data_IF_992185794642
#
_entry.id   IF_992185794642
#
_cell.length_a   1.000
_cell.length_b   1.000
_cell.length_c   1.000
_cell.angle_alpha   90.00
_cell.angle_beta   90.00
_cell.angle_gamma   90.00
#
_symmetry.space_group_name_H-M   'P 1'
#
loop_
_entity.id
_entity.type
_entity.pdbx_description
1 polymer ?
2 non-polymer ?
3 non-polymer ?
#
# COMPACT_ATOMS: atom_id res chain seq x y z
N UNK A 1 2.08 -25.87 0.33
CA UNK A 1 1.19 -24.74 0.66
C UNK A 1 1.25 -23.65 -0.41
N UNK A 2 0.83 -22.44 -0.03
CA UNK A 2 0.84 -21.29 -0.94
C UNK A 2 2.25 -21.00 -1.44
N UNK A 3 2.33 -20.42 -2.64
CA UNK A 3 3.64 -20.06 -3.18
C UNK A 3 3.71 -18.57 -3.52
N UNK A 4 3.89 -18.27 -4.80
CA UNK A 4 4.13 -16.91 -5.25
C UNK A 4 2.88 -16.19 -5.72
N UNK A 5 2.05 -16.82 -6.55
CA UNK A 5 0.85 -16.16 -7.04
C UNK A 5 -0.33 -16.28 -6.10
N UNK A 6 -0.30 -17.21 -5.15
CA UNK A 6 -1.39 -17.34 -4.19
C UNK A 6 -1.32 -16.23 -3.16
N UNK A 7 -0.12 -15.86 -2.72
CA UNK A 7 0.05 -14.76 -1.79
C UNK A 7 -0.27 -13.42 -2.45
N UNK A 8 -0.12 -13.34 -3.78
CA UNK A 8 -0.48 -12.13 -4.51
C UNK A 8 -1.99 -11.93 -4.60
N UNK A 9 -2.77 -12.94 -4.23
CA UNK A 9 -4.23 -12.83 -4.21
C UNK A 9 -4.76 -12.13 -2.96
N UNK A 10 -3.86 -11.60 -2.13
CA UNK A 10 -4.30 -10.81 -0.98
C UNK A 10 -5.13 -9.61 -1.41
N UNK A 11 -4.87 -9.08 -2.62
CA UNK A 11 -5.67 -8.01 -3.16
C UNK A 11 -6.96 -8.52 -3.79
N UNK A 12 -6.97 -9.77 -4.27
CA UNK A 12 -8.18 -10.32 -4.88
C UNK A 12 -9.31 -10.41 -3.87
N UNK A 13 -9.00 -10.87 -2.64
CA UNK A 13 -10.00 -10.87 -1.59
C UNK A 13 -10.43 -9.46 -1.20
N UNK A 14 -9.56 -8.46 -1.44
CA UNK A 14 -9.85 -7.07 -1.14
C UNK A 14 -10.75 -6.42 -2.19
N UNK A 15 -11.41 -7.22 -3.03
CA UNK A 15 -12.30 -6.68 -4.04
C UNK A 15 -11.58 -5.99 -5.18
N UNK A 16 -10.87 -6.77 -6.01
CA UNK A 16 -10.14 -6.22 -7.13
C UNK A 16 -10.27 -7.16 -8.33
N UNK A 17 -10.21 -6.56 -9.52
CA UNK A 17 -10.19 -7.29 -10.78
C UNK A 17 -8.78 -7.25 -11.38
N UNK A 18 -8.61 -8.00 -12.46
CA UNK A 18 -7.30 -8.08 -13.10
C UNK A 18 -6.80 -6.70 -13.51
N UNK A 19 -7.68 -5.90 -14.11
CA UNK A 19 -7.29 -4.55 -14.51
C UNK A 19 -7.00 -3.69 -13.29
N UNK A 20 -7.78 -3.84 -12.21
CA UNK A 20 -7.56 -3.08 -10.99
C UNK A 20 -6.32 -3.55 -10.23
N UNK A 21 -5.85 -4.78 -10.50
CA UNK A 21 -4.70 -5.30 -9.78
C UNK A 21 -3.40 -4.75 -10.35
N UNK A 22 -3.24 -4.82 -11.69
CA UNK A 22 -1.98 -4.44 -12.28
C UNK A 22 -1.79 -2.93 -12.30
N UNK A 23 -2.87 -2.15 -12.40
CA UNK A 23 -2.74 -0.71 -12.26
C UNK A 23 -2.43 -0.33 -10.82
N UNK A 24 -2.86 -1.17 -9.87
CA UNK A 24 -2.49 -0.97 -8.47
C UNK A 24 -1.05 -1.37 -8.22
N UNK A 25 -0.62 -2.49 -8.82
CA UNK A 25 0.78 -2.91 -8.68
C UNK A 25 1.73 -2.02 -9.47
N UNK A 26 1.23 -1.36 -10.52
CA UNK A 26 2.09 -0.49 -11.32
C UNK A 26 2.63 0.66 -10.47
N UNK A 27 1.74 1.34 -9.75
CA UNK A 27 2.14 2.40 -8.83
C UNK A 27 2.47 1.80 -7.47
N UNK A 28 3.58 1.07 -7.44
CA UNK A 28 4.00 0.34 -6.25
C UNK A 28 4.57 1.32 -5.22
N UNK A 29 5.18 0.76 -4.17
CA UNK A 29 5.71 1.56 -3.07
C UNK A 29 7.22 1.44 -2.91
N UNK A 30 7.90 0.83 -3.89
CA UNK A 30 9.36 0.69 -3.88
C UNK A 30 9.96 1.57 -4.96
N UNK A 31 11.29 1.64 -4.97
CA UNK A 31 12.02 2.41 -5.97
C UNK A 31 12.12 1.70 -7.31
N UNK A 32 11.10 0.93 -7.68
CA UNK A 32 11.08 0.24 -8.96
C UNK A 32 10.19 0.99 -9.94
N UNK A 33 10.63 1.04 -11.19
CA UNK A 33 9.81 1.67 -12.21
C UNK A 33 8.79 0.68 -12.74
N UNK A 34 7.57 1.13 -13.08
CA UNK A 34 6.58 0.21 -13.64
C UNK A 34 7.08 -0.38 -14.95
N UNK A 35 6.96 -1.71 -15.06
CA UNK A 35 7.36 -2.38 -16.29
C UNK A 35 6.57 -1.85 -17.47
N UNK A 36 7.25 -1.68 -18.61
CA UNK A 36 6.60 -1.09 -19.77
C UNK A 36 5.47 -1.96 -20.27
N UNK A 37 5.58 -3.28 -20.09
CA UNK A 37 4.49 -4.17 -20.50
C UNK A 37 3.23 -3.90 -19.69
N UNK A 38 3.38 -3.53 -18.42
CA UNK A 38 2.23 -3.12 -17.63
C UNK A 38 1.65 -1.81 -18.15
N UNK A 39 2.52 -0.86 -18.50
CA UNK A 39 2.05 0.39 -19.09
C UNK A 39 1.49 0.14 -20.48
N UNK A 40 2.11 -0.77 -21.24
CA UNK A 40 1.57 -1.13 -22.55
C UNK A 40 0.22 -1.82 -22.42
N UNK A 41 0.08 -2.71 -21.45
CA UNK A 41 -1.19 -3.41 -21.25
C UNK A 41 -2.28 -2.43 -20.80
N UNK A 42 -1.94 -1.51 -19.90
CA UNK A 42 -2.91 -0.52 -19.46
C UNK A 42 -3.36 0.36 -20.62
N UNK A 43 -2.46 0.64 -21.56
CA UNK A 43 -2.83 1.43 -22.74
C UNK A 43 -3.84 0.67 -23.60
N UNK A 44 -3.59 -0.62 -23.83
CA UNK A 44 -4.51 -1.42 -24.62
C UNK A 44 -5.83 -1.64 -23.90
N UNK A 45 -5.78 -1.82 -22.57
CA UNK A 45 -7.01 -2.05 -21.82
C UNK A 45 -7.83 -0.77 -21.64
N UNK A 46 -7.22 0.40 -21.84
CA UNK A 46 -7.96 1.65 -21.73
C UNK A 46 -8.98 1.83 -22.85
N UNK A 47 -8.92 1.01 -23.90
CA UNK A 47 -9.92 1.10 -24.96
C UNK A 47 -11.26 0.55 -24.51
N UNK A 48 -11.26 -0.46 -23.63
CA UNK A 48 -12.49 -0.97 -23.05
C UNK A 48 -13.01 0.01 -22.02
N UNK A 49 -14.28 0.39 -22.16
CA UNK A 49 -14.85 1.39 -21.26
C UNK A 49 -14.92 0.90 -19.82
N UNK A 50 -15.12 -0.41 -19.62
CA UNK A 50 -15.19 -0.95 -18.27
C UNK A 50 -13.81 -0.87 -17.61
N UNK A 51 -12.76 -1.20 -18.34
CA UNK A 51 -11.41 -1.11 -17.78
C UNK A 51 -10.96 0.34 -17.66
N UNK A 52 -11.30 1.18 -18.64
CA UNK A 52 -10.85 2.57 -18.62
C UNK A 52 -11.33 3.30 -17.38
N UNK A 53 -12.56 3.02 -16.93
CA UNK A 53 -13.06 3.65 -15.72
C UNK A 53 -12.30 3.16 -14.49
N UNK A 54 -12.12 1.84 -14.37
CA UNK A 54 -11.40 1.29 -13.23
C UNK A 54 -9.97 1.77 -13.19
N UNK A 55 -9.35 2.01 -14.35
CA UNK A 55 -8.00 2.53 -14.40
C UNK A 55 -7.96 3.97 -13.88
N UNK A 56 -8.84 4.83 -14.42
CA UNK A 56 -8.80 6.23 -14.07
C UNK A 56 -9.26 6.47 -12.64
N UNK A 57 -10.27 5.73 -12.18
CA UNK A 57 -10.72 5.86 -10.80
C UNK A 57 -9.66 5.39 -9.82
N UNK A 58 -8.79 4.48 -10.24
CA UNK A 58 -7.69 4.04 -9.38
C UNK A 58 -6.63 5.12 -9.28
N UNK A 59 -6.20 5.66 -10.42
CA UNK A 59 -5.24 6.76 -10.41
C UNK A 59 -5.80 8.01 -9.78
N UNK A 60 -7.13 8.16 -9.76
CA UNK A 60 -7.74 9.32 -9.12
C UNK A 60 -7.44 9.32 -7.63
N UNK A 61 -7.62 8.17 -6.97
CA UNK A 61 -7.32 8.07 -5.54
C UNK A 61 -5.83 7.96 -5.25
N UNK A 62 -5.02 7.66 -6.25
CA UNK A 62 -3.57 7.63 -6.08
C UNK A 62 -2.92 8.98 -6.25
N UNK A 63 -3.57 9.91 -6.97
CA UNK A 63 -3.01 11.22 -7.21
C UNK A 63 -3.39 12.25 -6.15
N UNK A 64 -4.47 12.01 -5.41
CA UNK A 64 -4.93 12.95 -4.39
C UNK A 64 -4.29 12.69 -3.02
N UNK A 65 -3.19 11.95 -2.97
CA UNK A 65 -2.53 11.62 -1.73
C UNK A 65 -1.30 12.50 -1.50
N UNK A 66 -0.94 12.67 -0.24
CA UNK A 66 0.26 13.41 0.13
C UNK A 66 1.06 12.63 1.16
N UNK A 67 1.76 13.34 2.05
CA UNK A 67 2.49 12.71 3.13
C UNK A 67 3.59 11.79 2.63
N UNK A 68 3.87 10.76 3.43
CA UNK A 68 4.93 9.81 3.11
C UNK A 68 4.60 8.94 1.91
N UNK A 69 3.34 8.93 1.45
CA UNK A 69 2.97 8.14 0.28
C UNK A 69 3.24 8.92 -0.99
N UNK A 70 4.45 9.46 -1.13
CA UNK A 70 4.78 10.23 -2.32
C UNK A 70 4.93 9.37 -3.56
N UNK A 71 5.08 8.05 -3.39
CA UNK A 71 5.16 7.15 -4.53
C UNK A 71 3.79 6.83 -5.14
N UNK A 72 2.70 7.20 -4.45
CA UNK A 72 1.38 7.09 -5.07
C UNK A 72 1.22 8.09 -6.20
N UNK A 73 1.76 9.30 -6.03
CA UNK A 73 1.59 10.36 -7.00
C UNK A 73 2.65 10.29 -8.09
N UNK A 74 3.90 10.04 -7.70
CA UNK A 74 4.99 10.05 -8.68
C UNK A 74 4.82 8.95 -9.72
N UNK A 75 4.45 7.75 -9.29
CA UNK A 75 4.29 6.65 -10.23
C UNK A 75 2.98 6.74 -10.99
N UNK A 76 1.96 7.37 -10.42
CA UNK A 76 0.70 7.54 -11.13
C UNK A 76 0.83 8.56 -12.26
N UNK A 77 1.64 9.60 -12.07
CA UNK A 77 1.91 10.53 -13.16
C UNK A 77 2.70 9.86 -14.27
N UNK A 78 3.50 8.85 -13.95
CA UNK A 78 4.26 8.14 -14.97
C UNK A 78 3.34 7.31 -15.87
N UNK A 79 2.45 6.52 -15.26
CA UNK A 79 1.53 5.72 -16.06
C UNK A 79 0.51 6.60 -16.75
N UNK A 80 0.07 7.69 -16.10
CA UNK A 80 -0.87 8.61 -16.73
C UNK A 80 -0.23 9.28 -17.94
N UNK A 81 1.07 9.57 -17.87
CA UNK A 81 1.77 10.10 -19.04
C UNK A 81 1.80 9.08 -20.16
N UNK A 82 1.92 7.79 -19.82
CA UNK A 82 1.91 6.75 -20.84
C UNK A 82 0.51 6.59 -21.42
N UNK A 83 -0.52 6.59 -20.57
CA UNK A 83 -1.89 6.44 -21.05
C UNK A 83 -2.31 7.59 -21.96
N UNK A 84 -1.79 8.80 -21.71
CA UNK A 84 -2.21 9.96 -22.47
C UNK A 84 -1.76 9.84 -23.93
N UNK A 85 -0.56 9.32 -24.15
CA UNK A 85 0.01 9.25 -25.49
C UNK A 85 0.18 7.82 -26.01
N UNK A 86 -0.42 6.83 -25.36
CA UNK A 86 -0.40 5.46 -25.86
C UNK A 86 -1.75 4.77 -25.80
N UNK A 87 -2.62 5.09 -24.85
CA UNK A 87 -3.89 4.42 -24.67
C UNK A 87 -5.01 5.07 -25.46
N UNK A 88 -6.24 4.92 -24.95
CA UNK A 88 -7.41 5.42 -25.61
C UNK A 88 -7.42 6.95 -25.63
N UNK A 89 -8.20 7.51 -26.56
CA UNK A 89 -8.35 8.95 -26.63
C UNK A 89 -9.11 9.50 -25.43
N UNK A 90 -9.90 8.67 -24.74
CA UNK A 90 -10.57 9.10 -23.53
C UNK A 90 -9.59 9.39 -22.39
N UNK A 91 -8.39 8.81 -22.44
CA UNK A 91 -7.38 9.10 -21.44
C UNK A 91 -6.97 10.57 -21.50
N UNK A 92 -6.94 11.14 -22.72
CA UNK A 92 -6.68 12.57 -22.86
C UNK A 92 -7.89 13.38 -22.40
N UNK A 93 -9.09 12.95 -22.81
CA UNK A 93 -10.30 13.68 -22.44
C UNK A 93 -10.57 13.60 -20.94
N UNK A 94 -10.12 12.53 -20.28
CA UNK A 94 -10.31 12.43 -18.84
C UNK A 94 -9.41 13.41 -18.09
N UNK A 95 -8.16 13.54 -18.53
CA UNK A 95 -7.26 14.50 -17.89
C UNK A 95 -7.71 15.94 -18.14
N UNK A 96 -8.45 16.18 -19.21
CA UNK A 96 -8.94 17.53 -19.49
C UNK A 96 -10.04 17.94 -18.52
N UNK A 97 -10.81 16.97 -18.02
CA UNK A 97 -11.86 17.26 -17.06
C UNK A 97 -11.36 17.26 -15.62
N UNK A 98 -10.40 16.39 -15.30
CA UNK A 98 -9.69 16.42 -14.02
C UNK A 98 -8.37 17.17 -14.15
N UNK A 99 -8.39 18.31 -14.85
CA UNK A 99 -7.15 19.03 -15.13
C UNK A 99 -6.61 19.73 -13.88
N UNK A 100 -7.51 20.26 -13.04
CA UNK A 100 -7.06 20.96 -11.83
C UNK A 100 -6.53 20.01 -10.76
N UNK A 101 -6.55 18.70 -10.99
CA UNK A 101 -5.95 17.76 -10.04
C UNK A 101 -4.44 17.75 -10.21
N UNK A 102 -3.96 17.51 -11.43
CA UNK A 102 -2.52 17.58 -11.68
C UNK A 102 -2.00 19.01 -11.63
N UNK A 103 -2.89 19.99 -11.79
CA UNK A 103 -2.49 21.38 -11.66
C UNK A 103 -2.09 21.72 -10.22
N UNK A 104 -2.74 21.07 -9.25
CA UNK A 104 -2.37 21.29 -7.85
C UNK A 104 -1.13 20.49 -7.45
N UNK A 105 -0.85 19.38 -8.13
CA UNK A 105 0.38 18.63 -7.91
C UNK A 105 1.61 19.39 -8.37
N UNK A 106 1.42 20.55 -9.02
CA UNK A 106 2.55 21.38 -9.46
C UNK A 106 3.37 21.90 -8.28
N UNK A 107 2.81 21.90 -7.07
CA UNK A 107 3.48 22.41 -5.88
C UNK A 107 3.63 21.34 -4.81
N UNK A 108 3.71 20.08 -5.21
CA UNK A 108 3.86 18.99 -4.25
C UNK A 108 5.23 19.06 -3.59
N UNK A 109 5.24 19.09 -2.26
CA UNK A 109 6.48 19.16 -1.48
C UNK A 109 6.34 18.28 -0.25
N UNK A 110 7.04 17.15 -0.25
CA UNK A 110 7.11 16.26 0.91
C UNK A 110 8.57 16.00 1.23
N UNK A 111 9.01 16.43 2.41
CA UNK A 111 10.37 16.17 2.88
C UNK A 111 10.35 14.96 3.82
N UNK A 112 11.20 13.99 3.54
CA UNK A 112 11.33 12.84 4.42
C UNK A 112 12.14 13.24 5.66
N UNK A 113 12.38 12.29 6.55
CA UNK A 113 13.11 12.55 7.79
C UNK A 113 14.62 12.62 7.58
N UNK A 114 15.06 13.27 6.51
CA UNK A 114 16.50 13.40 6.26
C UNK A 114 16.86 14.69 5.53
N UNK A 115 15.92 15.61 5.33
CA UNK A 115 16.23 16.84 4.62
C UNK A 115 16.25 16.72 3.12
N UNK A 116 15.57 15.72 2.55
CA UNK A 116 15.54 15.49 1.12
C UNK A 116 14.12 15.67 0.62
N UNK A 117 13.92 16.64 -0.27
CA UNK A 117 12.60 16.92 -0.83
C UNK A 117 12.28 15.85 -1.87
N UNK A 118 11.47 14.86 -1.46
CA UNK A 118 11.07 13.81 -2.39
C UNK A 118 10.08 14.30 -3.44
N UNK A 119 9.39 15.41 -3.18
CA UNK A 119 8.41 15.93 -4.11
C UNK A 119 8.99 16.66 -5.31
N UNK A 120 10.31 16.79 -5.40
CA UNK A 120 10.92 17.49 -6.53
C UNK A 120 10.67 16.76 -7.84
N UNK A 121 10.71 15.42 -7.80
CA UNK A 121 10.43 14.64 -9.01
C UNK A 121 8.97 14.75 -9.38
N UNK A 122 8.08 14.90 -8.39
CA UNK A 122 6.66 15.07 -8.68
C UNK A 122 6.39 16.44 -9.29
N UNK A 123 7.21 17.43 -8.96
CA UNK A 123 7.05 18.76 -9.54
C UNK A 123 7.27 18.74 -11.04
N UNK A 124 8.45 18.28 -11.47
CA UNK A 124 8.78 18.29 -12.89
C UNK A 124 7.92 17.28 -13.66
N UNK A 125 7.50 16.20 -13.00
CA UNK A 125 6.66 15.22 -13.67
C UNK A 125 5.25 15.78 -13.93
N UNK A 126 4.75 16.63 -13.03
CA UNK A 126 3.43 17.20 -13.22
C UNK A 126 3.47 18.41 -14.15
N UNK A 127 4.52 19.23 -14.05
CA UNK A 127 4.63 20.39 -14.92
C UNK A 127 4.84 19.99 -16.38
N UNK A 128 5.47 18.84 -16.61
CA UNK A 128 5.69 18.39 -17.99
C UNK A 128 4.39 17.89 -18.61
N UNK A 129 3.57 17.16 -17.84
CA UNK A 129 2.31 16.65 -18.38
C UNK A 129 1.35 17.79 -18.71
N UNK A 130 1.30 18.81 -17.87
CA UNK A 130 0.43 19.96 -18.14
C UNK A 130 0.89 20.68 -19.40
N UNK A 131 2.19 20.86 -19.56
CA UNK A 131 2.72 21.46 -20.78
C UNK A 131 2.47 20.61 -22.01
N UNK A 132 2.21 19.31 -21.83
CA UNK A 132 1.89 18.45 -22.96
C UNK A 132 0.39 18.52 -23.30
N UNK A 133 -0.46 18.51 -22.27
CA UNK A 133 -1.90 18.57 -22.52
C UNK A 133 -2.32 19.92 -23.08
N UNK A 134 -1.59 20.98 -22.77
CA UNK A 134 -1.90 22.30 -23.30
C UNK A 134 -1.31 22.55 -24.68
N UNK A 135 -0.66 21.55 -25.27
CA UNK A 135 -0.13 21.63 -26.63
C UNK A 135 -0.83 20.56 -27.46
N UNK A 136 -2.03 20.88 -27.95
CA UNK A 136 -2.79 19.92 -28.75
C UNK A 136 -2.08 19.61 -30.06
N UNK A 137 -1.34 20.56 -30.61
CA UNK A 137 -0.58 20.29 -31.83
C UNK A 137 0.54 19.29 -31.58
N UNK A 138 1.13 19.32 -30.39
CA UNK A 138 2.15 18.32 -30.04
C UNK A 138 1.52 17.01 -29.60
N UNK A 139 0.47 17.10 -28.77
CA UNK A 139 -0.14 15.89 -28.22
C UNK A 139 -0.75 15.01 -29.31
N UNK A 140 -1.28 15.61 -30.36
CA UNK A 140 -1.90 14.83 -31.42
C UNK A 140 -0.88 14.00 -32.18
N UNK A 141 0.33 14.56 -32.39
CA UNK A 141 1.37 13.81 -33.10
C UNK A 141 1.93 12.70 -32.24
N UNK A 142 2.14 12.97 -30.95
CA UNK A 142 2.73 11.96 -30.06
C UNK A 142 1.88 10.71 -29.99
N UNK A 143 0.57 10.84 -30.20
CA UNK A 143 -0.32 9.68 -30.25
C UNK A 143 -0.29 8.99 -31.62
N UNK A 144 0.24 9.65 -32.64
CA UNK A 144 0.29 9.08 -33.99
C UNK A 144 1.51 8.20 -34.21
N UNK A 145 2.69 8.62 -33.74
CA UNK A 145 3.89 7.83 -33.96
C UNK A 145 3.84 6.50 -33.19
N UNK A 146 3.08 6.45 -32.10
CA UNK A 146 2.95 5.25 -31.26
C UNK A 146 1.89 4.30 -31.79
N UNK A 147 1.82 4.11 -33.10
CA UNK A 147 0.88 3.16 -33.69
C UNK A 147 1.56 2.30 -34.75
N UNK B 6 -24.71 -14.34 27.18
CA UNK B 6 -25.66 -13.25 27.01
C UNK B 6 -24.97 -12.04 26.39
N UNK B 7 -23.73 -11.81 26.80
CA UNK B 7 -22.99 -10.61 26.41
C UNK B 7 -22.43 -10.66 24.99
N UNK B 8 -23.23 -11.15 24.04
CA UNK B 8 -22.89 -11.10 22.62
C UNK B 8 -23.06 -9.70 22.04
N UNK B 9 -23.46 -8.73 22.87
CA UNK B 9 -23.72 -7.38 22.38
C UNK B 9 -22.48 -6.75 21.74
N UNK B 10 -21.29 -7.12 22.20
CA UNK B 10 -20.07 -6.58 21.61
C UNK B 10 -19.84 -7.10 20.19
N UNK B 11 -20.73 -7.94 19.66
CA UNK B 11 -20.72 -8.32 18.25
C UNK B 11 -21.49 -7.34 17.39
N UNK B 12 -21.33 -6.04 17.62
CA UNK B 12 -21.92 -5.02 16.77
C UNK B 12 -21.06 -4.83 15.52
N UNK B 13 -20.65 -5.93 14.91
CA UNK B 13 -19.73 -5.94 13.78
C UNK B 13 -20.49 -6.49 12.56
N UNK B 14 -21.04 -5.59 11.75
CA UNK B 14 -21.77 -5.96 10.55
C UNK B 14 -20.79 -6.01 9.38
N UNK B 15 -20.50 -7.21 8.92
CA UNK B 15 -19.59 -7.39 7.80
C UNK B 15 -18.36 -8.21 8.15
N UNK B 16 -17.84 -8.03 9.37
CA UNK B 16 -16.64 -8.71 9.80
C UNK B 16 -16.98 -10.08 10.40
N UNK B 17 -15.96 -10.93 10.46
CA UNK B 17 -16.10 -12.30 10.96
C UNK B 17 -15.30 -12.46 12.25
N UNK B 18 -15.26 -13.70 12.75
CA UNK B 18 -14.57 -13.96 14.02
C UNK B 18 -13.09 -13.63 13.92
N UNK B 19 -12.46 -13.98 12.80
CA UNK B 19 -11.04 -13.70 12.64
C UNK B 19 -10.79 -12.21 12.44
N UNK B 20 -11.67 -11.54 11.69
CA UNK B 20 -11.49 -10.12 11.41
C UNK B 20 -11.75 -9.27 12.65
N UNK B 21 -12.71 -9.67 13.48
CA UNK B 21 -12.98 -8.92 14.71
C UNK B 21 -11.85 -9.14 15.72
N UNK B 22 -11.30 -10.36 15.75
CA UNK B 22 -10.25 -10.67 16.72
C UNK B 22 -8.99 -9.85 16.44
N UNK B 23 -8.61 -9.69 15.17
CA UNK B 23 -7.43 -8.90 14.86
C UNK B 23 -7.71 -7.42 15.05
N UNK B 24 -8.95 -6.97 14.81
CA UNK B 24 -9.30 -5.58 15.08
C UNK B 24 -9.29 -5.29 16.58
N UNK B 25 -9.84 -6.21 17.38
CA UNK B 25 -9.77 -6.06 18.83
C UNK B 25 -8.34 -6.17 19.35
N UNK B 26 -7.46 -6.87 18.62
CA UNK B 26 -6.07 -6.99 19.03
C UNK B 26 -5.25 -5.75 18.72
N UNK B 27 -5.66 -4.96 17.73
CA UNK B 27 -4.94 -3.75 17.35
C UNK B 27 -5.82 -2.51 17.52
N UNK B 28 -6.77 -2.56 18.44
CA UNK B 28 -7.68 -1.44 18.65
C UNK B 28 -6.92 -0.23 19.22
N UNK B 29 -7.55 0.94 19.10
CA UNK B 29 -6.93 2.20 19.53
C UNK B 29 -7.25 2.42 21.00
N UNK B 30 -6.44 1.83 21.87
CA UNK B 30 -6.59 1.99 23.31
C UNK B 30 -5.28 1.58 23.97
N UNK B 31 -5.22 1.79 25.29
CA UNK B 31 -4.03 1.45 26.06
C UNK B 31 -3.89 -0.04 26.33
N UNK B 32 -4.91 -0.83 26.02
CA UNK B 32 -4.84 -2.27 26.25
C UNK B 32 -3.81 -2.91 25.33
N UNK B 33 -2.95 -3.74 25.91
CA UNK B 33 -1.89 -4.38 25.14
C UNK B 33 -2.33 -5.75 24.62
N UNK B 34 -1.91 -6.13 23.42
CA UNK B 34 -2.29 -7.45 22.90
C UNK B 34 -1.72 -8.57 23.75
N UNK B 35 -2.59 -9.51 24.13
CA UNK B 35 -2.20 -10.62 24.98
C UNK B 35 -1.75 -11.81 24.14
N UNK B 36 -1.07 -12.74 24.79
CA UNK B 36 -0.46 -13.87 24.08
C UNK B 36 -1.53 -14.86 23.64
N UNK B 37 -2.55 -15.09 24.46
CA UNK B 37 -3.63 -15.98 24.06
C UNK B 37 -4.36 -15.45 22.83
N UNK B 38 -4.39 -14.12 22.66
CA UNK B 38 -4.92 -13.55 21.43
C UNK B 38 -3.93 -13.75 20.28
N UNK B 39 -2.64 -13.50 20.53
CA UNK B 39 -1.63 -13.64 19.48
C UNK B 39 -1.49 -15.08 19.03
N UNK B 40 -1.49 -16.02 19.97
CA UNK B 40 -1.35 -17.43 19.61
C UNK B 40 -2.55 -17.92 18.82
N UNK B 41 -3.73 -17.36 19.07
CA UNK B 41 -4.89 -17.71 18.26
C UNK B 41 -4.75 -17.18 16.83
N UNK B 42 -4.23 -15.95 16.69
CA UNK B 42 -3.97 -15.42 15.36
C UNK B 42 -2.93 -16.25 14.63
N UNK B 43 -1.90 -16.71 15.34
CA UNK B 43 -0.90 -17.57 14.72
C UNK B 43 -1.50 -18.93 14.37
N UNK B 44 -2.42 -19.43 15.20
CA UNK B 44 -3.06 -20.70 14.91
C UNK B 44 -3.96 -20.60 13.67
N UNK B 45 -4.72 -19.51 13.56
CA UNK B 45 -5.60 -19.32 12.42
C UNK B 45 -4.84 -18.93 11.16
N UNK B 46 -3.63 -18.39 11.28
CA UNK B 46 -2.85 -18.04 10.10
C UNK B 46 -2.43 -19.26 9.30
N UNK B 47 -2.45 -20.45 9.92
CA UNK B 47 -2.18 -21.67 9.16
C UNK B 47 -3.30 -21.99 8.19
N UNK B 48 -4.54 -21.68 8.56
CA UNK B 48 -5.67 -21.89 7.66
C UNK B 48 -5.62 -20.89 6.51
N UNK B 49 -6.04 -21.34 5.33
CA UNK B 49 -5.95 -20.53 4.11
C UNK B 49 -6.78 -19.26 4.20
N UNK B 50 -8.11 -19.39 4.22
CA UNK B 50 -8.99 -18.23 4.18
C UNK B 50 -8.80 -17.34 5.40
N UNK B 51 -8.51 -17.94 6.56
CA UNK B 51 -8.26 -17.13 7.75
C UNK B 51 -6.97 -16.33 7.62
N UNK B 52 -5.97 -16.86 6.90
CA UNK B 52 -4.70 -16.15 6.76
C UNK B 52 -4.87 -14.82 6.05
N UNK B 53 -5.66 -14.80 4.97
CA UNK B 53 -5.84 -13.56 4.22
C UNK B 53 -6.61 -12.53 5.02
N UNK B 54 -7.55 -12.96 5.87
CA UNK B 54 -8.31 -12.01 6.68
C UNK B 54 -7.43 -11.32 7.72
N UNK B 55 -6.40 -12.01 8.21
CA UNK B 55 -5.49 -11.40 9.16
C UNK B 55 -4.59 -10.39 8.45
N UNK B 56 -4.06 -10.76 7.28
CA UNK B 56 -3.16 -9.86 6.57
C UNK B 56 -3.92 -8.65 6.00
N UNK B 57 -5.16 -8.86 5.54
CA UNK B 57 -5.94 -7.76 5.00
C UNK B 57 -6.22 -6.70 6.06
N UNK B 58 -6.38 -7.11 7.32
CA UNK B 58 -6.63 -6.16 8.39
C UNK B 58 -5.34 -5.49 8.85
N UNK B 59 -4.27 -6.26 8.99
CA UNK B 59 -2.98 -5.67 9.34
C UNK B 59 -2.49 -4.73 8.24
N UNK B 60 -2.84 -5.01 6.98
CA UNK B 60 -2.49 -4.11 5.90
C UNK B 60 -3.18 -2.75 6.08
N UNK B 61 -4.47 -2.76 6.38
CA UNK B 61 -5.19 -1.51 6.59
C UNK B 61 -4.77 -0.81 7.87
N UNK B 62 -4.29 -1.57 8.85
CA UNK B 62 -3.87 -0.98 10.13
C UNK B 62 -2.42 -0.51 10.13
N UNK B 63 -1.56 -1.17 9.34
CA UNK B 63 -0.17 -0.71 9.26
C UNK B 63 -0.04 0.56 8.43
N UNK B 64 -0.94 0.78 7.48
CA UNK B 64 -0.90 1.93 6.60
C UNK B 64 -1.63 3.15 7.18
N UNK B 65 -1.65 3.29 8.50
CA UNK B 65 -2.28 4.43 9.15
C UNK B 65 -1.24 5.47 9.55
N UNK B 66 -1.67 6.73 9.59
CA UNK B 66 -0.81 7.83 10.00
C UNK B 66 -1.58 8.65 11.05
N UNK B 67 -1.18 9.90 11.21
CA UNK B 67 -1.87 10.82 12.09
C UNK B 67 -1.77 10.40 13.55
N UNK B 68 -2.82 10.72 14.31
CA UNK B 68 -2.87 10.42 15.73
C UNK B 68 -3.29 8.98 16.03
N UNK B 69 -3.70 8.22 15.02
CA UNK B 69 -4.03 6.81 15.20
C UNK B 69 -2.78 5.96 15.17
N UNK B 70 -1.77 6.34 15.95
CA UNK B 70 -0.51 5.60 15.97
C UNK B 70 -0.62 4.25 16.66
N UNK B 71 -1.61 4.07 17.54
CA UNK B 71 -1.75 2.80 18.24
C UNK B 71 -2.21 1.68 17.32
N UNK B 72 -2.82 2.00 16.18
CA UNK B 72 -3.16 0.97 15.22
C UNK B 72 -1.91 0.42 14.54
N UNK B 73 -0.93 1.28 14.26
CA UNK B 73 0.30 0.83 13.61
C UNK B 73 1.18 0.09 14.61
N UNK B 74 1.24 0.57 15.86
CA UNK B 74 2.13 -0.04 16.84
C UNK B 74 1.73 -1.48 17.14
N UNK B 75 0.45 -1.70 17.45
CA UNK B 75 -0.01 -3.04 17.77
C UNK B 75 0.08 -3.98 16.56
N UNK B 76 -0.09 -3.44 15.36
CA UNK B 76 0.05 -4.26 14.16
C UNK B 76 1.48 -4.74 13.96
N UNK B 77 2.46 -4.03 14.52
CA UNK B 77 3.85 -4.48 14.45
C UNK B 77 4.10 -5.64 15.41
N UNK B 78 3.63 -5.52 16.65
CA UNK B 78 3.78 -6.59 17.63
C UNK B 78 3.02 -7.84 17.19
N UNK B 79 1.84 -7.66 16.61
CA UNK B 79 1.08 -8.79 16.08
C UNK B 79 1.83 -9.44 14.92
N UNK B 80 2.42 -8.62 14.05
CA UNK B 80 3.14 -9.16 12.90
C UNK B 80 4.40 -9.90 13.34
N UNK B 81 5.10 -9.39 14.35
CA UNK B 81 6.29 -10.06 14.86
C UNK B 81 5.95 -11.46 15.36
N UNK B 82 4.80 -11.61 16.04
CA UNK B 82 4.39 -12.92 16.52
C UNK B 82 4.03 -13.86 15.37
N UNK B 83 3.45 -13.31 14.29
CA UNK B 83 3.11 -14.13 13.14
C UNK B 83 4.33 -14.53 12.32
N UNK B 84 5.42 -13.77 12.40
CA UNK B 84 6.63 -14.13 11.68
C UNK B 84 7.29 -15.34 12.32
N UNK B 85 7.27 -15.41 13.65
CA UNK B 85 7.94 -16.49 14.37
C UNK B 85 7.01 -17.69 14.59
N UNK B 86 5.87 -17.46 15.24
CA UNK B 86 4.97 -18.55 15.61
C UNK B 86 3.87 -18.81 14.59
N UNK B 87 3.66 -17.90 13.64
CA UNK B 87 2.61 -18.08 12.65
C UNK B 87 3.02 -19.03 11.55
N UNK B 88 2.23 -19.02 10.48
CA UNK B 88 2.49 -19.87 9.33
C UNK B 88 3.69 -19.34 8.54
N UNK B 89 4.25 -20.21 7.69
CA UNK B 89 5.38 -19.83 6.86
C UNK B 89 4.99 -18.78 5.83
N UNK B 90 3.74 -18.80 5.37
CA UNK B 90 3.29 -17.81 4.40
C UNK B 90 3.25 -16.41 4.99
N UNK B 91 3.16 -16.29 6.32
CA UNK B 91 3.26 -14.97 6.94
C UNK B 91 4.61 -14.33 6.65
N UNK B 92 5.69 -15.12 6.70
CA UNK B 92 7.00 -14.60 6.32
C UNK B 92 7.02 -14.24 4.83
N UNK B 93 6.35 -15.05 4.01
CA UNK B 93 6.24 -14.73 2.59
C UNK B 93 5.45 -13.45 2.38
N UNK B 94 4.41 -13.24 3.18
CA UNK B 94 3.65 -12.00 3.09
C UNK B 94 4.48 -10.80 3.52
N UNK B 95 5.39 -10.99 4.47
CA UNK B 95 6.26 -9.91 4.90
C UNK B 95 7.39 -9.66 3.92
N UNK B 96 7.79 -10.66 3.15
CA UNK B 96 8.86 -10.47 2.18
C UNK B 96 8.37 -9.69 0.97
N UNK B 97 7.15 -9.98 0.49
CA UNK B 97 6.59 -9.24 -0.63
C UNK B 97 6.19 -7.83 -0.22
N UNK B 98 5.91 -7.60 1.06
CA UNK B 98 5.56 -6.28 1.59
C UNK B 98 6.63 -5.75 2.53
N UNK B 99 7.90 -6.03 2.21
CA UNK B 99 9.00 -5.59 3.07
C UNK B 99 9.17 -4.07 3.06
N UNK B 100 8.60 -3.38 2.07
CA UNK B 100 8.73 -1.94 2.00
C UNK B 100 7.77 -1.23 2.96
N UNK B 101 6.57 -1.80 3.18
CA UNK B 101 5.65 -1.21 4.15
C UNK B 101 6.24 -1.25 5.54
N UNK B 102 7.04 -2.30 5.84
CA UNK B 102 7.69 -2.39 7.14
C UNK B 102 8.81 -1.38 7.27
N UNK B 103 9.52 -1.09 6.17
CA UNK B 103 10.63 -0.14 6.22
C UNK B 103 10.16 1.30 6.21
N UNK B 104 9.01 1.59 5.58
CA UNK B 104 8.50 2.96 5.57
C UNK B 104 8.13 3.44 6.97
N UNK B 105 7.76 2.51 7.86
CA UNK B 105 7.41 2.86 9.23
C UNK B 105 8.63 3.09 10.11
N UNK B 106 9.83 2.77 9.63
CA UNK B 106 11.03 3.07 10.40
C UNK B 106 11.30 4.58 10.46
N UNK B 107 10.70 5.35 9.56
CA UNK B 107 10.81 6.81 9.57
C UNK B 107 9.58 7.47 10.18
N UNK B 108 8.74 6.70 10.87
CA UNK B 108 7.51 7.25 11.43
C UNK B 108 7.83 8.23 12.56
N UNK B 109 7.09 9.35 12.59
CA UNK B 109 7.25 10.36 13.62
C UNK B 109 5.89 10.91 13.99
N UNK B 110 5.66 11.06 15.29
CA UNK B 110 4.41 11.62 15.81
C UNK B 110 4.60 11.92 17.28
N UNK B 111 3.86 12.93 17.75
CA UNK B 111 3.83 13.27 19.17
C UNK B 111 2.46 13.87 19.48
N UNK B 112 1.84 13.40 20.56
CA UNK B 112 0.55 13.91 20.98
C UNK B 112 0.70 15.34 21.49
N UNK B 113 -0.42 15.94 21.88
CA UNK B 113 -0.42 17.32 22.33
C UNK B 113 0.18 17.48 23.74
N UNK B 114 0.94 16.50 24.21
CA UNK B 114 1.61 16.62 25.50
C UNK B 114 3.09 16.94 25.38
N UNK B 115 3.74 16.55 24.28
CA UNK B 115 5.15 16.80 24.06
C UNK B 115 5.99 15.55 23.88
N UNK B 116 5.49 14.39 24.30
CA UNK B 116 6.26 13.15 24.20
C UNK B 116 6.10 12.55 22.82
N UNK B 117 7.24 12.18 22.21
CA UNK B 117 7.24 11.61 20.87
C UNK B 117 6.73 10.18 20.94
N UNK B 118 5.47 9.99 20.55
CA UNK B 118 4.86 8.67 20.57
C UNK B 118 5.25 7.82 19.37
N UNK B 119 5.88 8.40 18.35
CA UNK B 119 6.41 7.62 17.25
C UNK B 119 7.74 6.95 17.54
N UNK B 120 8.34 7.26 18.68
CA UNK B 120 9.60 6.64 19.06
C UNK B 120 9.46 5.12 19.23
N UNK B 121 8.29 4.66 19.66
CA UNK B 121 8.09 3.23 19.86
C UNK B 121 7.80 2.53 18.52
N UNK B 122 7.15 3.21 17.58
CA UNK B 122 6.85 2.60 16.29
C UNK B 122 8.13 2.35 15.50
N UNK B 123 9.10 3.26 15.61
CA UNK B 123 10.37 3.09 14.91
C UNK B 123 11.09 1.83 15.39
N UNK B 124 11.32 1.73 16.70
CA UNK B 124 12.08 0.62 17.26
C UNK B 124 11.40 -0.71 16.95
N UNK B 125 10.07 -0.75 17.05
CA UNK B 125 9.34 -1.97 16.71
C UNK B 125 9.46 -2.29 15.22
N UNK B 126 9.46 -1.26 14.37
CA UNK B 126 9.64 -1.50 12.95
C UNK B 126 11.09 -1.82 12.60
N UNK B 127 12.04 -1.32 13.39
CA UNK B 127 13.44 -1.58 13.11
C UNK B 127 13.81 -3.03 13.42
N UNK B 128 13.45 -3.51 14.61
CA UNK B 128 13.80 -4.88 14.99
C UNK B 128 13.11 -5.89 14.10
N UNK B 129 11.93 -5.56 13.56
CA UNK B 129 11.25 -6.47 12.65
C UNK B 129 11.99 -6.58 11.32
N UNK B 130 12.52 -5.47 10.82
CA UNK B 130 13.30 -5.51 9.59
C UNK B 130 14.57 -6.31 9.80
N UNK B 131 15.28 -6.03 10.90
CA UNK B 131 16.51 -6.78 11.19
C UNK B 131 16.24 -8.24 11.48
N UNK B 132 15.03 -8.56 11.96
CA UNK B 132 14.66 -9.96 12.15
C UNK B 132 14.53 -10.67 10.81
N UNK B 133 13.78 -10.09 9.88
CA UNK B 133 13.67 -10.66 8.54
C UNK B 133 14.99 -10.56 7.79
N UNK B 134 15.81 -9.56 8.12
CA UNK B 134 17.13 -9.45 7.50
C UNK B 134 18.02 -10.63 7.87
N UNK B 135 17.87 -11.15 9.08
CA UNK B 135 18.63 -12.32 9.54
C UNK B 135 17.81 -13.56 9.24
N UNK B 136 17.94 -14.08 8.01
CA UNK B 136 17.21 -15.27 7.62
C UNK B 136 17.71 -16.52 8.32
N UNK B 137 18.98 -16.52 8.76
CA UNK B 137 19.51 -17.69 9.45
C UNK B 137 18.85 -17.88 10.80
N UNK B 138 18.80 -16.82 11.62
CA UNK B 138 18.13 -16.90 12.91
C UNK B 138 16.63 -17.10 12.76
N UNK B 139 16.05 -16.70 11.63
CA UNK B 139 14.61 -16.84 11.44
C UNK B 139 14.20 -18.31 11.43
N UNK B 140 14.87 -19.12 10.61
CA UNK B 140 14.60 -20.56 10.62
C UNK B 140 14.98 -21.17 11.96
N UNK B 141 15.97 -20.59 12.64
CA UNK B 141 16.31 -21.04 13.99
C UNK B 141 15.16 -20.79 14.96
N UNK B 142 14.57 -19.59 14.90
CA UNK B 142 13.45 -19.28 15.78
C UNK B 142 12.21 -20.07 15.43
N UNK B 143 11.93 -20.24 14.13
CA UNK B 143 10.77 -21.02 13.71
C UNK B 143 10.94 -22.51 13.99
N UNK B 144 12.18 -22.97 14.21
CA UNK B 144 12.40 -24.38 14.52
C UNK B 144 12.08 -24.68 15.98
N UNK B 145 12.39 -23.75 16.88
CA UNK B 145 12.08 -23.96 18.29
C UNK B 145 10.57 -23.96 18.54
N UNK B 146 9.80 -23.31 17.67
CA UNK B 146 8.35 -23.26 17.83
C UNK B 146 7.73 -24.61 17.49
N UNK B 147 7.91 -25.59 18.37
CA UNK B 147 7.38 -26.93 18.15
C UNK B 147 6.18 -27.21 19.03
#
# INVERSE_FOLDING_TARGET
>A
MSKQFVRSAKNMMKGYSSTQVLVRDATANDSRTPSIDTLDDLAQRSYDSVDFFEIMDMLDKRLNDKGKYWRHVAKSLTVLDYLVRFGSENCVLWCRENFYVIKTLREFRHENESGFDEGQIIRVKAKELVSLLNDEERLREERSMNTRNRRANRAA
>B
MSKQFVRSAKNMMKGYSSTQVLVRDATANDSRTPSIDTLDDLAQRSYDSVDFFEIMDMLDKRLNDKGKYWRHVAKSLTVLDYLVRFGSENCVLWCRENFYVIKTLREFRHENESGFDEGQIIRVKAKELVSLLNDEERLREERSMNTRNRRANRAA
#
